data_IF_195652289891
#
_entry.id   IF_195652289891
#
_cell.length_a   1.000
_cell.length_b   1.000
_cell.length_c   1.000
_cell.angle_alpha   90.00
_cell.angle_beta   90.00
_cell.angle_gamma   90.00
#
_symmetry.space_group_name_H-M   'P 1'
#
loop_
_entity.id
_entity.type
_entity.pdbx_description
1 polymer ?
#
# COMPACT_ATOMS: atom_id res chain seq x y z
N UNK A 1 6.89 -41.16 13.10
CA UNK A 1 6.43 -40.07 13.67
C UNK A 1 7.32 -39.09 13.36
N UNK A 2 8.60 -38.95 13.66
CA UNK A 2 9.44 -37.43 13.42
C UNK A 2 9.53 -37.22 12.06
N UNK A 3 9.35 -38.37 11.00
CA UNK A 3 9.39 -37.88 9.48
C UNK A 3 8.45 -37.05 9.45
N UNK A 4 7.28 -37.00 9.85
CA UNK A 4 5.85 -36.43 9.11
C UNK A 4 5.76 -35.21 10.02
N UNK A 5 6.81 -34.58 10.90
CA UNK A 5 6.60 -33.35 11.89
C UNK A 5 7.83 -32.58 11.01
N UNK A 6 9.01 -33.11 10.35
CA UNK A 6 9.62 -32.35 9.67
C UNK A 6 9.15 -32.08 8.39
N UNK A 7 8.18 -32.64 7.67
CA UNK A 7 7.43 -32.58 6.69
C UNK A 7 6.73 -31.35 6.93
N UNK A 8 6.01 -31.96 7.81
CA UNK A 8 4.89 -30.15 8.46
C UNK A 8 5.94 -29.16 8.72
N UNK A 9 6.78 -29.12 9.44
CA UNK A 9 7.51 -27.67 9.75
C UNK A 9 8.31 -27.40 8.37
N UNK A 10 8.68 -27.91 7.33
CA UNK A 10 9.42 -27.54 6.02
C UNK A 10 7.81 -27.28 5.33
N UNK A 11 6.68 -27.89 5.17
CA UNK A 11 5.61 -27.58 4.66
C UNK A 11 5.09 -25.99 5.39
N UNK A 12 4.70 -26.03 6.77
CA UNK A 12 5.09 -24.50 7.24
C UNK A 12 5.60 -23.41 7.12
N UNK A 13 7.05 -23.52 7.16
CA UNK A 13 8.04 -22.81 6.79
C UNK A 13 7.77 -21.76 5.50
N UNK A 14 7.68 -22.73 4.68
CA UNK A 14 7.25 -22.49 3.07
C UNK A 14 6.17 -21.49 2.91
N UNK A 15 4.96 -21.82 3.96
CA UNK A 15 3.58 -21.30 3.90
C UNK A 15 4.00 -19.73 4.21
N UNK A 16 4.31 -19.80 5.41
CA UNK A 16 4.94 -18.63 5.91
C UNK A 16 5.51 -17.68 5.50
N UNK A 17 6.44 -18.46 4.95
CA UNK A 17 7.93 -16.97 3.79
C UNK A 17 6.78 -16.54 2.51
N UNK A 18 6.29 -17.22 2.01
CA UNK A 18 5.40 -17.31 1.23
C UNK A 18 4.17 -15.90 1.15
N UNK A 19 3.82 -16.46 2.71
CA UNK A 19 2.69 -15.10 3.05
C UNK A 19 2.92 -14.17 3.58
N UNK A 20 4.54 -14.16 4.40
CA UNK A 20 5.32 -12.86 4.24
C UNK A 20 5.81 -12.20 3.20
N UNK A 21 6.03 -12.74 2.35
CA UNK A 21 6.57 -11.93 1.15
C UNK A 21 4.94 -11.63 0.11
N UNK A 22 3.98 -11.95 0.49
CA UNK A 22 2.80 -11.64 0.03
C UNK A 22 2.54 -9.61 1.01
N UNK A 23 2.41 -10.20 1.78
CA UNK A 23 2.23 -9.51 2.99
C UNK A 23 3.38 -7.92 2.86
N UNK A 24 4.51 -8.27 2.47
CA UNK A 24 5.50 -7.27 1.85
C UNK A 24 4.88 -6.31 0.80
N UNK A 25 4.21 -7.43 -0.19
CA UNK A 25 4.17 -6.57 -1.31
C UNK A 25 2.86 -5.73 -1.65
N UNK A 26 1.63 -6.28 -0.62
CA UNK A 26 0.53 -5.82 -0.30
C UNK A 26 0.93 -3.51 0.71
N UNK A 27 1.68 -4.45 1.68
CA UNK A 27 1.84 -3.11 2.58
C UNK A 27 2.90 -2.07 1.46
N UNK A 28 3.62 -2.34 0.57
CA UNK A 28 4.35 -1.36 -0.43
C UNK A 28 3.42 -0.79 -0.91
N UNK A 29 2.34 -1.64 -1.88
CA UNK A 29 1.18 -0.84 -2.66
C UNK A 29 0.45 0.16 -2.00
N UNK A 30 0.53 -0.77 -0.60
CA UNK A 30 -0.40 0.43 0.06
C UNK A 30 -0.08 1.59 0.30
N UNK A 31 1.08 1.88 0.52
CA UNK A 31 2.38 2.70 0.77
C UNK A 31 2.41 3.47 -0.48
N UNK A 32 2.83 2.99 -1.49
CA UNK A 32 2.32 3.91 -2.85
C UNK A 32 1.00 4.84 -3.13
N UNK A 33 -0.44 3.74 -3.00
CA UNK A 33 -1.44 4.35 -3.20
C UNK A 33 -1.19 5.47 -1.94
N UNK A 34 -1.07 5.37 -0.60
CA UNK A 34 -1.48 6.59 -0.01
C UNK A 34 -0.35 7.50 -0.75
N UNK A 35 0.95 7.37 -1.12
CA UNK A 35 1.80 8.89 -1.42
C UNK A 35 1.11 9.30 -2.37
N UNK A 36 0.10 8.59 -3.24
CA UNK A 36 -0.31 8.71 -4.87
C UNK A 36 -1.58 10.00 -4.13
N UNK A 37 -2.31 9.33 -3.13
CA UNK A 37 -3.55 9.70 -2.85
C UNK A 37 -3.37 11.50 -2.68
N UNK A 38 -2.00 11.18 -1.77
CA UNK A 38 -1.97 12.83 -0.78
C UNK A 38 -1.14 13.59 -1.38
N UNK A 39 -0.57 13.10 -3.13
CA UNK A 39 0.19 14.09 -3.90
C UNK A 39 -1.29 14.68 -4.76
N UNK A 40 -2.20 14.16 -4.94
CA UNK A 40 -3.62 14.22 -5.93
C UNK A 40 -4.07 15.24 -5.11
N UNK A 41 -4.12 14.64 -3.28
CA UNK A 41 -5.13 15.80 -3.09
C UNK A 41 -4.24 17.04 -2.60
N UNK A 42 -3.18 17.49 -2.09
CA UNK A 42 -2.17 18.50 -2.31
C UNK A 42 -2.46 19.54 -4.13
N UNK A 43 -2.29 18.65 -4.78
CA UNK A 43 -2.26 19.20 -6.28
C UNK A 43 -3.41 20.17 -6.51
N UNK A 44 -4.87 19.43 -6.04
CA UNK A 44 -6.06 19.31 -5.90
C UNK A 44 -6.35 20.65 -5.11
N UNK A 45 -5.75 20.61 -4.03
CA UNK A 45 -6.26 21.54 -3.07
C UNK A 45 -5.44 23.63 -3.16
N UNK A 46 -4.38 23.22 -4.12
CA UNK A 46 -3.38 23.92 -4.74
C UNK A 46 -4.40 24.53 -5.89
N UNK A 47 -4.96 24.04 -6.82
CA UNK A 47 -5.43 24.14 -7.40
C UNK A 47 -6.71 24.98 -7.24
N UNK A 48 -7.24 24.45 -6.14
CA UNK A 48 -8.71 25.37 -5.64
C UNK A 48 -8.68 26.50 -4.97
N UNK A 49 -7.04 26.94 -4.68
CA UNK A 49 -6.79 28.03 -4.12
C UNK A 49 -6.73 28.75 -4.84
N UNK A 50 -5.60 28.44 -5.82
CA UNK A 50 -5.90 29.37 -7.70
C UNK A 50 -7.23 29.72 -8.22
N UNK A 51 -8.31 28.50 -8.19
CA UNK A 51 -9.30 28.68 -9.01
C UNK A 51 -10.90 28.78 -8.50
N UNK A 52 -10.74 28.78 -7.01
CA UNK A 52 -11.52 28.24 -6.58
C UNK A 52 -11.89 29.40 -6.00
N UNK A 53 -11.25 30.24 -5.75
CA UNK A 53 -11.84 32.08 -5.80
C UNK A 53 -12.78 32.49 -7.27
N UNK A 54 -13.97 32.71 -6.62
CA UNK A 54 -15.29 33.24 -7.84
C UNK A 54 -14.52 34.62 -8.43
N UNK A 55 -14.47 34.24 -9.95
CA UNK A 55 -13.22 35.26 -10.27
C UNK A 55 -13.87 36.39 -10.16
N UNK A 56 -13.00 37.34 -8.97
CA UNK A 56 -13.57 38.65 -8.45
C UNK A 56 -13.06 39.49 -10.35
N UNK A 57 -13.26 39.47 -11.31
CA UNK A 57 -13.07 40.52 -12.22
C UNK A 57 -13.91 41.53 -11.59
N UNK A 58 -12.97 42.50 -11.47
CA UNK A 58 -13.42 43.98 -11.70
C UNK A 58 -14.28 44.02 -12.61
#
# INVERSE_FOLDING_TARGET
>A
NLNCIIRLQAFLETITNEAAHALDVLADQATQMRTAIFQHRMVLDYLLAEEGGICGKL
#
